data_IF_169822893840
#
_entry.id   IF_169822893840
#
_cell.length_a   1.000
_cell.length_b   1.000
_cell.length_c   1.000
_cell.angle_alpha   90.00
_cell.angle_beta   90.00
_cell.angle_gamma   90.00
#
_symmetry.space_group_name_H-M   'P 1'
#
loop_
_entity.id
_entity.type
_entity.pdbx_description
1 polymer ?
2 non-polymer ?
3 water ?
#
# COMPACT_ATOMS: atom_id res chain seq x y z
N UNK A 1 19.97 3.37 -0.29
CA UNK A 1 18.68 3.54 -1.01
C UNK A 1 18.36 2.09 -1.35
N UNK A 2 18.15 1.36 -0.26
CA UNK A 2 17.84 -0.08 -0.37
C UNK A 2 16.36 -0.23 -0.72
N UNK A 3 16.00 -1.44 -1.06
CA UNK A 3 14.59 -1.75 -1.39
C UNK A 3 13.93 -1.88 -0.04
N UNK A 4 13.13 -0.94 0.40
CA UNK A 4 12.46 -1.13 1.70
C UNK A 4 11.64 -2.41 1.52
N UNK A 5 10.85 -2.38 0.45
CA UNK A 5 10.04 -3.52 0.07
C UNK A 5 10.25 -3.81 -1.40
N UNK A 6 10.11 -5.05 -1.77
CA UNK A 6 10.21 -5.49 -3.13
C UNK A 6 8.87 -6.19 -3.45
N UNK A 7 8.19 -5.70 -4.46
CA UNK A 7 6.88 -6.19 -4.94
C UNK A 7 7.14 -6.91 -6.26
N UNK A 8 7.21 -8.23 -6.12
CA UNK A 8 7.48 -9.02 -7.36
C UNK A 8 8.91 -8.62 -7.80
N UNK A 9 8.93 -7.83 -8.87
CA UNK A 9 10.31 -7.43 -9.31
C UNK A 9 10.57 -5.96 -9.07
N UNK A 10 9.54 -5.26 -8.63
CA UNK A 10 9.55 -3.85 -8.33
C UNK A 10 10.15 -3.55 -6.97
N UNK A 11 11.15 -2.69 -7.10
CA UNK A 11 11.92 -2.20 -5.99
C UNK A 11 11.43 -0.85 -5.50
N UNK A 12 10.93 -0.77 -4.28
CA UNK A 12 10.43 0.41 -3.62
C UNK A 12 11.44 0.80 -2.52
N UNK A 13 11.83 2.06 -2.56
CA UNK A 13 12.74 2.67 -1.61
C UNK A 13 11.92 3.20 -0.44
N UNK A 14 12.48 3.48 0.70
CA UNK A 14 11.70 4.01 1.84
C UNK A 14 10.94 5.26 1.48
N UNK A 15 11.67 6.07 0.67
CA UNK A 15 11.02 7.34 0.23
C UNK A 15 9.81 7.08 -0.68
N UNK A 16 9.75 6.00 -1.43
CA UNK A 16 8.58 5.71 -2.29
C UNK A 16 7.35 5.41 -1.42
N UNK A 17 7.61 4.60 -0.45
CA UNK A 17 6.60 4.12 0.55
C UNK A 17 6.05 5.27 1.34
N UNK A 18 6.92 6.12 1.88
CA UNK A 18 6.38 7.25 2.67
C UNK A 18 5.59 8.26 1.88
N UNK A 19 5.84 8.32 0.58
CA UNK A 19 5.13 9.31 -0.26
C UNK A 19 3.77 8.68 -0.54
N UNK A 20 3.70 7.40 -0.83
CA UNK A 20 2.40 6.73 -1.10
C UNK A 20 1.53 6.69 0.17
N UNK A 21 2.17 6.44 1.33
CA UNK A 21 1.38 6.41 2.58
C UNK A 21 0.91 7.81 2.85
N UNK A 22 1.79 8.81 2.66
CA UNK A 22 1.39 10.20 2.93
C UNK A 22 0.23 10.68 2.06
N UNK A 23 0.26 10.22 0.80
CA UNK A 23 -0.81 10.63 -0.11
C UNK A 23 -2.16 10.03 0.30
N UNK A 24 -2.14 8.73 0.54
CA UNK A 24 -3.35 7.98 0.94
C UNK A 24 -3.85 8.53 2.26
N UNK A 25 -2.97 8.88 3.16
CA UNK A 25 -3.38 9.43 4.45
C UNK A 25 -3.98 10.83 4.38
N UNK A 26 -3.47 11.71 3.52
CA UNK A 26 -4.04 13.07 3.42
C UNK A 26 -5.50 12.95 2.96
N UNK A 27 -5.76 12.03 2.06
CA UNK A 27 -7.13 11.78 1.56
C UNK A 27 -8.03 11.20 2.68
N UNK A 28 -7.54 10.16 3.31
CA UNK A 28 -8.18 9.44 4.42
C UNK A 28 -8.59 10.51 5.45
N UNK A 29 -7.64 11.33 5.83
CA UNK A 29 -7.90 12.37 6.83
C UNK A 29 -8.93 13.40 6.40
N UNK A 30 -8.99 13.64 5.10
CA UNK A 30 -9.91 14.63 4.55
C UNK A 30 -11.22 13.98 4.19
N UNK A 31 -11.42 12.73 4.45
CA UNK A 31 -12.67 12.02 4.15
C UNK A 31 -12.93 11.80 2.67
N UNK A 32 -11.88 11.99 1.90
CA UNK A 32 -11.90 11.85 0.43
C UNK A 32 -11.27 10.60 -0.15
N UNK A 33 -11.69 10.41 -1.40
CA UNK A 33 -11.21 9.31 -2.23
C UNK A 33 -11.06 9.82 -3.69
N UNK A 34 -10.19 9.13 -4.36
CA UNK A 34 -9.84 9.33 -5.75
C UNK A 34 -9.97 7.92 -6.30
N UNK A 35 -10.97 7.80 -7.17
CA UNK A 35 -11.19 6.50 -7.82
C UNK A 35 -11.24 5.33 -6.81
N UNK A 36 -11.82 5.69 -5.69
CA UNK A 36 -12.01 4.70 -4.64
C UNK A 36 -10.83 4.36 -3.78
N UNK A 37 -9.83 5.20 -3.71
CA UNK A 37 -8.72 4.85 -2.80
C UNK A 37 -8.51 6.09 -1.98
N UNK A 38 -8.13 5.98 -0.72
CA UNK A 38 -7.92 4.73 -0.01
C UNK A 38 -9.29 4.15 0.38
N UNK A 39 -9.21 2.92 0.79
CA UNK A 39 -10.35 2.15 1.24
C UNK A 39 -9.78 1.11 2.23
N UNK A 40 -10.70 0.69 3.10
CA UNK A 40 -10.46 -0.24 4.17
C UNK A 40 -9.89 -1.51 3.56
N UNK A 41 -8.93 -1.99 4.28
CA UNK A 41 -8.29 -3.23 3.84
C UNK A 41 -8.68 -4.23 4.93
N UNK A 42 -9.32 -5.32 4.59
CA UNK A 42 -9.73 -6.23 5.68
C UNK A 42 -8.81 -7.16 6.39
N UNK A 43 -7.73 -7.46 5.70
CA UNK A 43 -6.72 -8.39 6.20
C UNK A 43 -7.33 -9.80 6.33
N UNK A 44 -7.99 -10.09 5.23
CA UNK A 44 -8.66 -11.37 5.01
C UNK A 44 -7.55 -12.40 4.97
N UNK A 45 -6.43 -12.04 4.37
CA UNK A 45 -5.23 -12.80 4.18
C UNK A 45 -4.53 -13.23 5.45
N UNK A 46 -4.73 -12.61 6.58
CA UNK A 46 -4.06 -13.04 7.80
C UNK A 46 -2.69 -12.46 8.03
N UNK A 47 -2.28 -11.34 7.43
CA UNK A 47 -0.95 -10.75 7.64
C UNK A 47 -0.80 -10.09 9.01
N UNK A 48 0.39 -10.20 9.51
CA UNK A 48 1.19 -9.85 10.63
C UNK A 48 1.25 -8.38 11.05
N UNK A 49 1.09 -7.40 10.26
CA UNK A 49 1.18 -5.97 10.57
C UNK A 49 1.64 -5.55 11.95
N UNK A 50 2.85 -5.00 11.96
CA UNK A 50 3.52 -4.49 13.16
C UNK A 50 2.67 -3.45 13.85
N UNK A 51 1.58 -2.98 13.23
CA UNK A 51 0.73 -1.99 13.87
C UNK A 51 -0.73 -2.48 13.87
N UNK A 52 -1.56 -1.80 14.65
CA UNK A 52 -2.97 -2.13 14.75
C UNK A 52 -3.87 -1.42 13.74
N UNK A 53 -4.90 -2.16 13.34
CA UNK A 53 -5.91 -1.65 12.38
C UNK A 53 -6.94 -0.75 13.01
N UNK A 54 -7.98 -0.32 12.34
CA UNK A 54 -8.36 -0.59 10.95
C UNK A 54 -7.29 -0.21 9.95
N UNK A 55 -7.13 -1.02 8.94
CA UNK A 55 -6.18 -0.89 7.84
C UNK A 55 -6.90 -0.30 6.63
N UNK A 56 -6.10 0.42 5.85
CA UNK A 56 -6.49 1.12 4.62
C UNK A 56 -5.37 0.85 3.61
N UNK A 57 -5.84 0.71 2.40
CA UNK A 57 -4.90 0.44 1.30
C UNK A 57 -4.95 1.61 0.36
N UNK A 58 -3.82 1.85 -0.30
CA UNK A 58 -3.63 2.94 -1.29
C UNK A 58 -2.68 2.40 -2.33
N UNK A 59 -2.86 2.69 -3.61
CA UNK A 59 -1.89 2.14 -4.58
C UNK A 59 -0.53 2.77 -4.41
N UNK A 60 0.50 2.00 -4.57
CA UNK A 60 1.93 2.45 -4.50
C UNK A 60 2.31 2.25 -5.97
N UNK A 61 2.90 3.20 -6.67
CA UNK A 61 3.20 2.96 -8.13
C UNK A 61 4.62 2.59 -8.53
N UNK A 62 4.65 1.68 -9.49
CA UNK A 62 5.80 1.06 -10.13
C UNK A 62 6.81 2.04 -10.75
N UNK A 63 6.21 3.11 -11.20
CA UNK A 63 6.85 4.24 -11.85
C UNK A 63 7.34 5.31 -10.88
N UNK A 64 7.07 5.17 -9.60
CA UNK A 64 7.50 6.08 -8.53
C UNK A 64 6.70 7.32 -8.38
N UNK A 65 5.66 7.49 -9.18
CA UNK A 65 4.80 8.69 -9.01
C UNK A 65 3.71 8.29 -7.98
N UNK A 66 3.21 9.23 -7.28
CA UNK A 66 2.11 9.02 -6.28
C UNK A 66 0.85 8.76 -7.05
N UNK A 67 -0.09 7.96 -6.58
CA UNK A 67 -1.36 7.70 -7.32
C UNK A 67 -2.24 8.93 -7.22
N UNK A 68 -2.87 9.32 -8.32
CA UNK A 68 -3.75 10.49 -8.35
C UNK A 68 -4.94 10.16 -9.25
N UNK A 69 -5.20 8.87 -9.38
CA UNK A 69 -6.33 8.44 -10.21
C UNK A 69 -5.85 7.56 -11.34
N UNK A 70 -6.75 6.77 -11.86
CA UNK A 70 -6.44 5.87 -12.98
C UNK A 70 -6.24 4.46 -12.49
N UNK A 71 -5.57 3.70 -13.29
CA UNK A 71 -5.26 2.29 -13.03
C UNK A 71 -4.31 2.25 -11.83
N UNK A 72 -4.70 1.38 -10.92
CA UNK A 72 -3.92 1.27 -9.66
C UNK A 72 -2.76 0.32 -9.66
N UNK A 73 -2.72 -0.47 -10.71
CA UNK A 73 -1.61 -1.45 -10.72
C UNK A 73 -1.92 -2.52 -9.67
N UNK A 74 -0.85 -3.21 -9.32
CA UNK A 74 -1.00 -4.32 -8.36
C UNK A 74 -0.49 -4.14 -6.95
N UNK A 75 0.18 -3.05 -6.73
CA UNK A 75 0.77 -2.87 -5.39
C UNK A 75 0.03 -1.84 -4.57
N UNK A 76 0.06 -2.23 -3.28
CA UNK A 76 -0.62 -1.41 -2.27
C UNK A 76 0.12 -1.18 -0.98
N UNK A 77 0.06 0.07 -0.55
CA UNK A 77 0.72 0.29 0.73
C UNK A 77 -0.49 0.20 1.71
N UNK A 78 -0.22 -0.31 2.89
CA UNK A 78 -1.17 -0.48 4.02
C UNK A 78 -0.80 0.42 5.19
N UNK A 79 -1.81 1.17 5.69
CA UNK A 79 -1.56 2.08 6.78
C UNK A 79 -2.80 2.16 7.67
N UNK A 80 -2.66 2.70 8.82
CA UNK A 80 -3.84 2.81 9.76
C UNK A 80 -4.17 4.31 9.90
N UNK A 81 -5.25 4.57 10.63
CA UNK A 81 -5.81 5.87 10.92
C UNK A 81 -4.89 6.79 11.68
N UNK A 82 -3.76 6.32 12.14
CA UNK A 82 -2.72 7.10 12.87
C UNK A 82 -1.50 7.45 11.99
N UNK A 83 -1.61 7.11 10.72
CA UNK A 83 -0.58 7.36 9.72
C UNK A 83 0.65 6.48 9.94
N UNK A 84 0.36 5.32 10.56
CA UNK A 84 1.45 4.38 10.80
C UNK A 84 1.49 3.40 9.65
N UNK A 85 2.68 2.99 9.23
CA UNK A 85 2.92 2.05 8.15
C UNK A 85 2.74 0.64 8.71
N UNK A 86 1.97 -0.19 8.08
CA UNK A 86 1.63 -1.57 8.34
C UNK A 86 2.43 -2.40 7.33
N UNK A 87 2.53 -1.98 6.05
CA UNK A 87 3.33 -2.85 5.13
C UNK A 87 2.90 -2.58 3.68
N UNK A 88 3.56 -3.31 2.80
CA UNK A 88 3.35 -3.24 1.35
C UNK A 88 3.01 -4.65 0.89
N UNK A 89 1.91 -4.65 0.12
CA UNK A 89 1.35 -5.89 -0.43
C UNK A 89 1.09 -5.74 -1.93
N UNK A 90 1.03 -6.90 -2.52
CA UNK A 90 0.82 -7.07 -3.94
C UNK A 90 -0.05 -8.21 -4.43
N UNK A 91 -0.69 -7.91 -5.56
CA UNK A 91 -1.55 -8.86 -6.26
C UNK A 91 -0.65 -9.75 -7.11
N UNK A 92 0.54 -9.29 -7.45
CA UNK A 92 1.55 -10.01 -8.25
C UNK A 92 1.92 -11.34 -7.60
N UNK A 93 1.72 -12.41 -8.36
CA UNK A 93 2.04 -13.77 -7.86
C UNK A 93 0.98 -14.38 -6.95
N UNK A 94 -0.14 -13.69 -6.91
CA UNK A 94 -1.31 -14.05 -6.12
C UNK A 94 -2.40 -14.34 -7.16
N UNK A 95 -2.87 -15.55 -7.03
CA UNK A 95 -3.86 -16.43 -7.63
C UNK A 95 -4.94 -15.76 -8.48
N UNK A 96 -5.86 -15.09 -7.80
CA UNK A 96 -6.97 -14.39 -8.45
C UNK A 96 -6.92 -12.95 -7.93
N UNK A 97 -7.73 -12.75 -6.89
CA UNK A 97 -7.78 -11.39 -6.30
C UNK A 97 -7.20 -11.26 -4.89
N UNK A 98 -6.41 -12.28 -4.56
CA UNK A 98 -5.70 -12.38 -3.29
C UNK A 98 -4.49 -11.41 -3.42
N UNK A 99 -3.80 -11.36 -2.31
CA UNK A 99 -2.60 -10.59 -2.10
C UNK A 99 -1.60 -11.50 -1.37
N UNK A 100 -0.38 -11.13 -1.68
CA UNK A 100 0.83 -11.77 -1.09
C UNK A 100 1.61 -10.57 -0.56
N UNK A 101 2.44 -10.85 0.40
CA UNK A 101 3.28 -9.82 1.03
C UNK A 101 4.47 -9.55 0.11
N UNK A 102 4.96 -8.36 0.19
CA UNK A 102 6.13 -7.93 -0.58
C UNK A 102 7.33 -8.27 0.30
N UNK A 103 8.39 -8.78 -0.28
CA UNK A 103 9.58 -9.13 0.53
C UNK A 103 10.21 -7.90 1.17
N UNK A 104 10.75 -8.18 2.35
CA UNK A 104 11.45 -7.17 3.18
C UNK A 104 12.35 -8.04 4.05
N UNK A 105 12.33 -7.91 5.33
CA UNK A 105 12.95 -8.50 6.50
C UNK A 105 12.33 -9.90 6.74
X LIG B 1 -7.81 -3.73 -4.72
X LIG B 1 -7.30 -4.44 -5.91
X LIG B 1 -8.09 -2.28 -4.68
X LIG B 1 -7.30 -4.12 -3.38
X LIG B 1 -8.34 -7.92 -3.65
X LIG B 1 -8.72 -6.69 -3.08
X LIG B 1 -10.12 -6.42 -3.66
X LIG B 1 -11.09 -6.78 -2.72
X LIG B 1 -9.55 -5.05 -3.35
X LIG B 1 -9.33 -4.19 -4.54
X LIG B 1 -10.59 -4.54 -2.44
X LIG B 1 -11.63 -3.69 -2.95
X LIG B 1 -11.08 -5.75 -1.74
X LIG B 1 -10.56 -6.05 -0.40
X LIG B 1 -10.91 -5.38 0.75
X LIG B 1 -10.26 -5.92 1.81
X LIG B 1 -9.52 -6.93 1.34
X LIG B 1 -8.66 -7.87 1.97
X LIG B 1 -8.32 -7.96 3.14
X LIG B 1 -8.02 -8.75 1.13
X LIG B 1 -8.19 -8.85 -0.22
X LIG B 1 -7.56 -9.75 -1.01
X LIG B 1 -9.02 -7.96 -0.77
X LIG B 1 -9.68 -7.03 -0.04
#
# INVERSE_FOLDING_TARGET
ESCEYTCGSTCYWSSDVSAAKAKGYSLYESGDTIDDYPHEYHDYEGFDFPVSGTYYEYPIMSDYDVYTGGSPGADRVIFNGDDELAGVITHTGASGDDFVACSSS
3GP P O1P O2P O3P O5' C5' C4' O4' C3' O3' C2' O2' C1' N9 C8 N7 C5 C6 O6 N1 C2 N2 N3 C4
#
